data_IF_932329906581
#
_entry.id   IF_932329906581
#
_cell.length_a   1.000
_cell.length_b   1.000
_cell.length_c   1.000
_cell.angle_alpha   90.00
_cell.angle_beta   90.00
_cell.angle_gamma   90.00
#
_symmetry.space_group_name_H-M   'P 1'
#
loop_
_entity.id
_entity.type
_entity.pdbx_description
1 polymer ?
#
# COMPACT_ATOMS: atom_id res chain seq x y z
N UNK A 1 27.53 2.16 25.32
CA UNK A 1 27.44 3.31 24.21
C UNK A 1 27.78 2.73 22.87
N UNK A 2 29.17 1.75 22.99
CA UNK A 2 29.85 1.42 21.66
C UNK A 2 29.38 0.11 21.49
N UNK A 3 28.56 -0.58 21.92
CA UNK A 3 28.09 -1.40 21.20
C UNK A 3 26.86 -1.48 20.57
N UNK A 4 26.23 -0.40 21.04
CA UNK A 4 24.69 -0.29 19.91
C UNK A 4 24.88 0.20 18.66
N UNK A 5 26.18 1.29 18.66
CA UNK A 5 26.41 2.12 17.04
C UNK A 5 26.66 0.38 15.77
N UNK A 6 27.82 -0.37 16.66
CA UNK A 6 28.30 -1.05 15.96
C UNK A 6 26.55 -2.35 15.49
N UNK A 7 26.01 -2.43 16.64
CA UNK A 7 24.63 -3.37 16.22
C UNK A 7 23.98 -2.39 14.56
N UNK A 8 23.60 -1.23 14.65
CA UNK A 8 23.28 -0.26 13.97
C UNK A 8 23.81 -0.42 12.42
N UNK A 9 25.47 0.20 13.00
CA UNK A 9 25.78 -0.37 11.76
C UNK A 9 25.85 -1.27 10.35
N UNK A 10 25.77 -2.76 11.50
CA UNK A 10 25.52 -4.11 11.46
C UNK A 10 24.50 -4.65 10.63
N UNK A 11 23.49 -3.70 10.88
CA UNK A 11 21.77 -3.79 10.19
C UNK A 11 22.12 -2.83 9.04
N UNK A 12 22.62 -1.52 9.05
CA UNK A 12 22.75 -1.04 7.76
C UNK A 12 23.89 -1.91 6.65
N UNK A 13 24.67 -2.21 6.94
CA UNK A 13 25.58 -3.02 5.76
C UNK A 13 25.03 -4.60 5.38
N UNK A 14 23.89 -5.27 6.54
CA UNK A 14 23.32 -6.32 5.94
C UNK A 14 21.99 -5.84 5.07
N UNK A 15 21.66 -4.69 4.88
CA UNK A 15 20.63 -3.81 3.55
C UNK A 15 21.28 -4.10 2.59
N UNK A 16 22.96 -3.85 2.80
CA UNK A 16 23.62 -3.81 1.16
C UNK A 16 24.09 -5.16 0.59
N UNK A 17 23.80 -5.93 1.12
CA UNK A 17 24.46 -7.20 1.07
C UNK A 17 23.58 -8.68 0.23
N UNK A 18 22.84 -8.30 -0.52
CA UNK A 18 22.54 -9.58 -1.62
C UNK A 18 21.51 -8.96 -2.65
N UNK A 19 23.33 -9.13 -3.67
CA UNK A 19 22.82 -9.22 -5.12
C UNK A 19 23.69 -10.62 -5.29
N UNK A 20 22.21 -11.17 -5.42
CA UNK A 20 21.85 -12.78 -6.53
C UNK A 20 20.54 -12.18 -7.62
N UNK A 21 21.52 -12.88 -8.77
CA UNK A 21 20.27 -12.31 -9.49
C UNK A 21 18.93 -13.18 -10.03
N UNK A 22 17.98 -12.68 -10.94
CA UNK A 22 17.18 -12.99 -11.49
C UNK A 22 15.51 -13.28 -11.21
N UNK A 23 14.52 -12.96 -11.09
CA UNK A 23 13.45 -13.89 -11.70
C UNK A 23 11.83 -13.13 -11.80
N UNK A 24 11.55 -12.29 -12.80
CA UNK A 24 10.41 -11.27 -13.38
C UNK A 24 9.06 -11.17 -12.45
N UNK A 25 8.50 -10.17 -12.65
CA UNK A 25 6.87 -10.33 -12.14
C UNK A 25 5.83 -11.67 -12.46
N UNK A 26 5.40 -12.39 -11.78
CA UNK A 26 4.61 -14.04 -12.56
C UNK A 26 3.52 -13.76 -11.80
N UNK A 27 2.49 -13.81 -13.01
CA UNK A 27 1.34 -13.73 -13.24
C UNK A 27 1.07 -15.49 -13.33
N UNK A 28 0.42 -16.45 -12.33
CA UNK A 28 0.22 -17.17 -12.07
C UNK A 28 -1.18 -18.00 -11.83
N UNK A 29 -1.40 -18.55 -12.48
CA UNK A 29 -2.91 -19.38 -12.08
C UNK A 29 -4.15 -19.99 -12.65
N UNK A 30 -4.86 -20.19 -12.34
CA UNK A 30 -5.96 -21.38 -13.25
C UNK A 30 -7.30 -20.35 -13.85
N UNK A 31 -7.02 -20.01 -14.76
CA UNK A 31 -8.03 -19.06 -15.54
C UNK A 31 -9.41 -19.98 -15.96
N UNK A 32 -10.75 -19.66 -15.66
CA UNK A 32 -11.93 -19.73 -16.92
C UNK A 32 -12.91 -19.13 -16.99
N UNK A 33 -12.84 -18.71 -18.44
CA UNK A 33 -13.53 -17.59 -19.30
C UNK A 33 -14.25 -18.14 -20.35
N UNK A 34 -15.12 -17.26 -20.30
CA UNK A 34 -15.97 -17.13 -21.13
C UNK A 34 -15.47 -17.27 -22.69
N UNK A 35 -15.27 -16.41 -23.49
CA UNK A 35 -14.66 -15.80 -24.63
C UNK A 35 -13.12 -14.63 -24.31
N UNK A 36 -13.29 -14.51 -23.34
CA UNK A 36 -12.08 -13.01 -22.52
C UNK A 36 -12.07 -13.05 -21.65
N UNK A 37 -10.76 -13.41 -21.08
CA UNK A 37 -10.93 -13.48 -19.73
C UNK A 37 -8.96 -12.65 -19.46
N UNK A 38 -9.44 -11.50 -18.43
CA UNK A 38 -8.01 -10.65 -18.48
C UNK A 38 -6.74 -11.62 -17.76
N UNK A 39 -5.35 -11.70 -17.47
CA UNK A 39 -4.37 -12.98 -16.69
C UNK A 39 -4.04 -11.22 -16.13
N UNK A 40 -3.51 -10.20 -16.71
CA UNK A 40 -2.55 -9.57 -15.93
C UNK A 40 -1.93 -8.02 -16.86
N UNK A 41 -1.57 -7.38 -15.61
CA UNK A 41 -1.03 -5.96 -16.28
C UNK A 41 0.38 -5.73 -15.74
N UNK A 42 1.21 -5.07 -16.40
CA UNK A 42 2.83 -4.29 -16.08
C UNK A 42 2.53 -2.94 -16.86
N UNK A 43 3.54 -2.24 -16.12
CA UNK A 43 4.02 -1.24 -16.38
C UNK A 43 5.60 -1.20 -16.82
N UNK A 44 5.77 -1.03 -18.38
CA UNK A 44 7.23 -1.26 -18.82
C UNK A 44 7.25 0.17 -19.04
N UNK A 45 8.87 0.15 -18.40
CA UNK A 45 9.93 1.16 -19.13
C UNK A 45 10.15 1.84 -20.55
N UNK A 46 10.99 2.22 -20.78
CA UNK A 46 11.52 3.04 -22.11
C UNK A 46 12.51 2.29 -23.20
N UNK A 47 13.22 0.91 -21.67
CA UNK A 47 14.49 0.36 -22.93
C UNK A 47 13.91 -1.36 -22.98
N UNK A 48 14.43 -1.88 -24.04
CA UNK A 48 13.69 -2.69 -24.89
C UNK A 48 13.99 -3.88 -24.28
N UNK A 49 13.18 -5.16 -24.56
CA UNK A 49 13.41 -6.70 -24.35
C UNK A 49 12.17 -6.83 -23.05
N UNK A 50 11.39 -7.51 -23.18
CA UNK A 50 10.37 -8.67 -22.23
C UNK A 50 11.58 -10.34 -22.86
N UNK A 51 12.30 -10.17 -22.29
CA UNK A 51 13.05 -11.42 -22.88
C UNK A 51 12.31 -12.96 -22.44
N UNK A 52 11.27 -13.20 -21.63
CA UNK A 52 10.42 -14.41 -21.50
C UNK A 52 9.22 -14.25 -21.02
N UNK A 53 8.28 -14.61 -21.82
CA UNK A 53 6.88 -14.25 -21.68
C UNK A 53 6.33 -16.13 -21.23
N UNK A 54 5.84 -16.61 -20.30
CA UNK A 54 5.83 -17.75 -19.55
C UNK A 54 4.78 -18.48 -20.02
N UNK A 55 4.73 -19.79 -20.06
CA UNK A 55 4.19 -21.06 -20.63
C UNK A 55 2.70 -20.99 -20.46
N UNK A 56 1.99 -21.51 -21.04
CA UNK A 56 0.85 -21.12 -21.01
C UNK A 56 -0.26 -23.10 -21.35
N UNK A 57 -0.57 -24.11 -20.67
CA UNK A 57 -1.19 -24.77 -20.88
C UNK A 57 -2.54 -25.14 -20.79
N UNK A 58 -3.16 -25.42 -21.93
CA UNK A 58 -4.66 -25.91 -22.17
C UNK A 58 -5.16 -27.07 -23.01
N UNK A 59 -5.98 -27.88 -22.36
CA UNK A 59 -6.90 -28.94 -23.13
C UNK A 59 -7.33 -28.28 -24.74
N UNK A 60 -7.63 -26.58 -24.88
CA UNK A 60 -8.69 -26.07 -25.26
C UNK A 60 -8.22 -25.54 -26.97
N UNK A 61 -8.86 -26.28 -27.89
CA UNK A 61 -8.37 -25.16 -29.61
C UNK A 61 -9.30 -24.03 -29.22
N UNK A 62 -8.40 -23.40 -30.45
CA UNK A 62 -8.88 -22.16 -30.41
C UNK A 62 -8.64 -21.10 -29.39
N UNK A 63 -7.62 -21.23 -28.42
CA UNK A 63 -7.65 -20.37 -27.33
C UNK A 63 -6.32 -19.34 -27.98
N UNK A 64 -6.51 -18.36 -27.88
CA UNK A 64 -5.57 -17.27 -28.50
C UNK A 64 -5.36 -16.40 -27.23
N UNK A 65 -4.11 -15.72 -27.04
CA UNK A 65 -3.51 -14.92 -26.01
C UNK A 65 -3.00 -13.76 -26.84
N UNK A 66 -4.14 -12.42 -26.70
CA UNK A 66 -3.80 -10.89 -26.89
C UNK A 66 -3.13 -10.38 -26.15
N UNK A 67 -2.21 -9.44 -26.24
CA UNK A 67 -1.98 -8.01 -26.02
C UNK A 67 -1.89 -6.71 -26.03
N UNK A 68 -2.32 -5.63 -25.21
CA UNK A 68 -2.73 -4.61 -25.43
C UNK A 68 -1.90 -3.58 -24.84
N UNK A 69 -1.96 -2.60 -25.14
CA UNK A 69 -1.54 -1.25 -24.55
C UNK A 69 -1.99 -0.40 -23.87
N UNK A 70 -2.48 0.69 -23.11
CA UNK A 70 -2.99 1.83 -22.06
C UNK A 70 -3.35 2.80 -23.53
N UNK A 71 -3.09 2.72 -24.67
CA UNK A 71 -3.69 3.46 -25.90
C UNK A 71 -5.56 3.20 -26.06
N UNK A 72 -5.97 4.63 -26.09
CA UNK A 72 -7.61 4.52 -26.46
C UNK A 72 -8.09 3.49 -26.89
N UNK A 73 -7.60 3.43 -28.03
CA UNK A 73 -7.52 2.25 -29.59
C UNK A 73 -8.26 1.08 -28.91
N UNK A 74 -6.83 0.78 -27.99
CA UNK A 74 -6.65 -0.95 -27.15
C UNK A 74 -7.39 -1.24 -26.21
N UNK A 75 -6.74 -1.30 -25.06
CA UNK A 75 -7.51 -2.16 -23.82
C UNK A 75 -8.43 -1.54 -23.05
N UNK A 76 -8.61 0.37 -23.59
CA UNK A 76 -10.14 0.91 -23.19
C UNK A 76 -10.72 0.57 -24.27
N UNK A 77 -10.41 0.14 -25.26
CA UNK A 77 -11.84 0.46 -26.08
C UNK A 77 -12.27 -0.51 -26.26
N UNK A 78 -11.78 -1.84 -26.57
CA UNK A 78 -12.04 -3.21 -26.21
C UNK A 78 -12.83 -3.89 -24.45
N UNK A 79 -12.65 -2.84 -23.80
CA UNK A 79 -13.64 -3.09 -22.31
C UNK A 79 -14.74 -2.33 -22.62
N UNK A 80 -14.40 -0.84 -23.07
CA UNK A 80 -15.45 -0.19 -23.26
C UNK A 80 -16.67 -0.02 -24.42
N UNK A 81 -15.81 -0.38 -25.09
CA UNK A 81 -17.08 -0.38 -26.61
C UNK A 81 -17.89 -1.15 -26.10
N UNK A 82 -19.09 -1.24 -26.16
CA UNK A 82 -20.89 -2.37 -25.92
C UNK A 82 -20.72 -3.06 -27.70
N UNK A 83 -20.19 -2.75 -28.63
CA UNK A 83 -20.12 -3.15 -29.92
C UNK A 83 -18.75 -3.85 -30.75
N UNK A 84 -18.42 -3.67 -29.32
CA UNK A 84 -16.35 -5.06 -29.69
C UNK A 84 -17.06 -6.19 -29.53
N UNK A 85 -17.49 -7.10 -29.84
CA UNK A 85 -17.50 -9.05 -29.83
C UNK A 85 -16.09 -8.92 -30.14
N UNK A 86 -15.87 -10.57 -29.23
CA UNK A 86 -14.71 -11.29 -29.05
C UNK A 86 -13.79 -11.44 -30.41
N UNK A 87 -14.36 -11.07 -31.55
CA UNK A 87 -13.47 -10.92 -32.80
C UNK A 87 -12.63 -9.54 -32.61
N UNK A 88 -13.97 -8.76 -32.64
CA UNK A 88 -12.93 -7.18 -32.33
C UNK A 88 -12.17 -6.91 -31.58
N UNK A 89 -11.99 -7.83 -30.31
CA UNK A 89 -11.28 -7.69 -29.05
C UNK A 89 -9.89 -8.49 -29.36
N UNK A 90 -9.87 -9.52 -30.40
CA UNK A 90 -8.28 -10.22 -30.77
C UNK A 90 -8.24 -9.68 -32.09
N UNK A 91 -9.01 -8.48 -32.51
CA UNK A 91 -8.63 -8.54 -34.07
C UNK A 91 -7.35 -7.20 -33.48
N UNK A 92 -6.44 -7.23 -34.74
CA UNK A 92 -5.20 -6.47 -35.31
C UNK A 92 -5.47 -4.95 -35.49
N UNK A 93 -6.49 -4.81 -35.34
CA UNK A 93 -7.07 -3.05 -35.64
C UNK A 93 -6.88 -2.51 -34.03
N UNK A 94 -7.31 -3.32 -32.99
CA UNK A 94 -7.01 -3.71 -31.62
C UNK A 94 -6.67 -3.82 -30.58
N UNK A 95 -5.20 -4.92 -31.26
CA UNK A 95 -4.58 -5.44 -29.96
C UNK A 95 -2.82 -5.24 -30.90
N UNK A 96 -1.55 -5.01 -29.95
CA UNK A 96 -0.35 -4.90 -30.18
C UNK A 96 0.54 -6.28 -30.65
N UNK A 97 -0.62 -7.38 -30.19
CA UNK A 97 0.10 -8.70 -30.54
C UNK A 97 -1.21 -9.64 -30.44
N UNK A 98 -0.84 -10.77 -31.15
CA UNK A 98 -2.03 -12.31 -30.72
C UNK A 98 -1.36 -13.37 -31.05
N UNK A 99 -1.30 -14.32 -30.57
CA UNK A 99 -0.44 -15.57 -30.34
C UNK A 99 -1.81 -16.74 -30.44
N UNK A 100 -1.65 -17.67 -31.44
CA UNK A 100 -3.00 -19.10 -31.02
C UNK A 100 -2.03 -20.22 -30.32
N UNK A 101 -2.91 -20.10 -28.90
CA UNK A 101 -1.88 -21.70 -28.09
C UNK A 101 -2.32 -22.46 -28.46
N UNK A 102 -1.19 -23.70 -28.79
CA UNK A 102 -1.64 -25.20 -28.93
C UNK A 102 -1.91 -25.82 -28.05
N UNK A 103 -3.46 -26.63 -28.25
CA UNK A 103 -3.67 -27.39 -27.25
C UNK A 103 -3.06 -28.46 -27.06
N UNK A 104 -3.23 -28.80 -25.77
CA UNK A 104 -1.75 -29.94 -25.48
C UNK A 104 -3.06 -31.27 -24.61
N UNK A 105 -3.02 -32.08 -25.65
CA UNK A 105 -4.12 -32.91 -25.98
C UNK A 105 -3.17 -34.50 -24.97
N UNK A 106 -2.04 -34.37 -24.18
CA UNK A 106 -1.43 -35.24 -23.92
C UNK A 106 -0.75 -34.85 -22.54
N UNK A 107 -0.68 -36.12 -21.29
CA UNK A 107 -0.01 -35.74 -20.03
C UNK A 107 0.98 -35.29 -20.35
N UNK A 108 2.01 -35.07 -20.83
CA UNK A 108 3.82 -34.59 -21.19
C UNK A 108 3.02 -33.51 -22.27
N UNK A 109 3.45 -32.54 -22.10
CA UNK A 109 3.22 -31.40 -22.77
C UNK A 109 4.20 -30.55 -22.24
N UNK A 110 5.17 -30.25 -23.11
CA UNK A 110 5.90 -28.54 -22.90
C UNK A 110 4.67 -27.48 -23.09
N UNK A 111 4.89 -26.35 -22.23
CA UNK A 111 3.99 -25.62 -22.04
C UNK A 111 3.56 -24.53 -23.31
N UNK A 112 3.02 -23.82 -23.94
CA UNK A 112 3.42 -22.84 -25.29
C UNK A 112 3.98 -21.71 -24.68
N UNK A 113 4.57 -21.61 -24.91
CA UNK A 113 6.34 -20.28 -24.26
C UNK A 113 5.82 -19.31 -25.74
N UNK A 114 5.82 -18.24 -25.24
CA UNK A 114 6.51 -17.00 -26.68
C UNK A 114 6.86 -15.71 -26.18
N UNK A 115 7.18 -14.22 -26.87
CA UNK A 115 8.15 -13.73 -26.45
C UNK A 115 7.86 -12.66 -26.99
N UNK A 116 7.41 -11.74 -26.76
CA UNK A 116 7.16 -10.16 -27.38
C UNK A 116 8.31 -9.63 -27.23
N UNK A 117 8.55 -8.55 -28.34
CA UNK A 117 9.56 -7.68 -27.54
C UNK A 117 8.53 -6.16 -27.66
N UNK A 118 8.65 -5.67 -26.53
CA UNK A 118 7.71 -4.54 -26.14
C UNK A 118 8.80 -3.16 -26.23
N UNK A 119 8.20 -2.25 -27.40
CA UNK A 119 9.44 -0.93 -27.62
C UNK A 119 8.08 0.35 -27.06
N UNK A 120 8.72 0.88 -26.28
CA UNK A 120 8.22 2.21 -25.97
C UNK A 120 8.82 3.36 -26.03
N UNK A 121 8.60 4.38 -27.04
CA UNK A 121 9.63 5.34 -27.26
C UNK A 121 9.79 6.50 -26.18
N UNK A 122 8.10 7.15 -25.81
CA UNK A 122 7.58 8.32 -25.45
C UNK A 122 7.40 8.00 -24.48
N UNK A 123 6.56 7.12 -23.49
CA UNK A 123 6.41 7.24 -21.80
C UNK A 123 6.24 6.01 -21.31
N UNK A 124 6.32 5.28 -20.49
CA UNK A 124 6.40 3.85 -19.59
C UNK A 124 4.54 3.96 -19.40
N UNK A 125 4.04 2.94 -20.14
CA UNK A 125 2.78 2.59 -20.43
C UNK A 125 2.65 1.25 -19.78
N UNK A 126 1.55 0.74 -19.13
CA UNK A 126 0.76 -0.25 -19.13
C UNK A 126 0.21 -1.18 -20.16
N UNK A 127 0.69 -2.38 -19.84
CA UNK A 127 0.31 -3.64 -20.91
C UNK A 127 -0.64 -4.60 -19.88
N UNK A 128 -1.63 -4.64 -20.94
CA UNK A 128 -2.69 -5.70 -20.48
C UNK A 128 -2.48 -7.37 -21.52
N UNK A 129 -2.42 -8.13 -20.88
CA UNK A 129 -2.62 -9.25 -21.59
C UNK A 129 -3.32 -10.58 -20.95
N UNK A 130 -4.40 -10.85 -22.25
CA UNK A 130 -5.89 -11.71 -21.65
C UNK A 130 -5.57 -13.07 -22.93
N UNK A 131 -6.38 -14.12 -22.20
CA UNK A 131 -6.75 -14.94 -22.74
C UNK A 131 -8.31 -15.06 -24.01
N UNK A 132 -8.29 -14.56 -24.83
CA UNK A 132 -9.44 -15.18 -25.52
C UNK A 132 -9.87 -16.38 -26.65
N UNK A 133 -10.78 -16.99 -26.58
CA UNK A 133 -11.77 -17.91 -27.17
C UNK A 133 -12.62 -17.61 -27.84
N UNK A 134 -12.96 -16.79 -29.41
CA UNK A 134 -14.00 -16.64 -30.16
C UNK A 134 -14.71 -17.35 -30.79
N UNK A 135 -15.84 -17.61 -30.21
CA UNK A 135 -17.18 -18.71 -30.62
C UNK A 135 -18.00 -17.99 -31.46
N UNK A 136 -18.51 -18.33 -32.42
CA UNK A 136 -19.48 -17.71 -32.80
C UNK A 136 -21.06 -17.72 -32.43
N UNK A 137 -21.63 -17.17 -31.66
CA UNK A 137 -22.63 -16.70 -30.82
C UNK A 137 -22.84 -17.02 -29.25
N UNK A 138 -20.94 -16.64 -29.37
CA UNK A 138 -20.66 -17.32 -27.82
C UNK A 138 -21.08 -15.98 -26.64
N UNK A 139 -21.10 -14.83 -27.20
CA UNK A 139 -21.45 -13.60 -26.38
C UNK A 139 -22.96 -13.32 -26.04
N UNK A 140 -23.57 -14.60 -26.71
CA UNK A 140 -25.27 -13.72 -26.81
C UNK A 140 -25.54 -15.45 -25.60
N UNK A 141 -24.82 -16.41 -25.68
CA UNK A 141 -24.98 -17.52 -24.90
C UNK A 141 -25.16 -17.10 -23.15
N UNK A 142 -26.01 -16.76 -22.44
CA UNK A 142 -26.46 -16.69 -21.27
C UNK A 142 -26.85 -17.48 -20.71
N UNK A 143 -26.85 -18.72 -20.45
CA UNK A 143 -27.30 -19.77 -19.37
C UNK A 143 -27.07 -19.65 -17.90
N UNK A 144 -28.82 -19.38 -17.29
CA UNK A 144 -28.57 -19.53 -16.13
C UNK A 144 -27.57 -20.89 -15.50
N UNK A 145 -27.32 -20.79 -14.44
CA UNK A 145 -26.14 -21.92 -14.06
C UNK A 145 -26.81 -23.34 -13.92
N UNK A 146 -28.30 -23.20 -13.60
CA UNK A 146 -28.91 -24.88 -13.94
C UNK A 146 -29.20 -25.21 -14.61
N UNK A 147 -28.46 -24.82 -15.66
CA UNK A 147 -28.65 -25.17 -17.42
C UNK A 147 -27.66 -24.90 -18.02
N UNK A 148 -26.33 -25.31 -17.09
CA UNK A 148 -25.07 -25.48 -17.82
C UNK A 148 -24.72 -27.04 -18.23
N UNK A 149 -24.96 -27.35 -18.87
CA UNK A 149 -24.58 -28.88 -19.60
C UNK A 149 -22.85 -29.17 -19.69
N UNK A 150 -22.02 -29.79 -19.53
CA UNK A 150 -20.47 -29.89 -19.97
C UNK A 150 -20.45 -29.89 -21.53
N UNK A 151 -21.16 -30.13 -22.59
CA UNK A 151 -21.27 -29.83 -23.50
C UNK A 151 -21.08 -28.23 -23.72
N UNK A 152 -22.12 -27.81 -23.26
CA UNK A 152 -22.23 -26.20 -23.85
C UNK A 152 -20.87 -25.56 -23.07
N UNK A 153 -20.61 -25.90 -21.45
CA UNK A 153 -19.37 -25.51 -20.76
C UNK A 153 -18.54 -25.40 -22.07
N UNK A 154 -17.43 -26.64 -22.05
CA UNK A 154 -16.40 -26.93 -23.26
C UNK A 154 -16.44 -25.85 -24.15
N UNK A 155 -17.78 -25.38 -24.89
CA UNK A 155 -18.29 -25.21 -26.45
C UNK A 155 -17.63 -23.72 -26.19
N UNK A 156 -18.45 -23.13 -25.00
CA UNK A 156 -19.07 -21.42 -24.42
C UNK A 156 -17.78 -20.94 -23.73
N UNK A 157 -17.19 -21.49 -22.74
CA UNK A 157 -15.95 -21.48 -21.85
C UNK A 157 -14.76 -22.27 -22.67
N UNK A 158 -13.73 -22.01 -21.76
CA UNK A 158 -11.49 -22.16 -21.54
C UNK A 158 -11.91 -22.51 -20.48
N UNK A 159 -10.76 -23.02 -20.02
CA UNK A 159 -10.39 -23.51 -19.04
C UNK A 159 -8.46 -23.24 -19.33
N UNK A 160 -7.73 -22.69 -18.46
CA UNK A 160 -6.16 -22.99 -18.89
C UNK A 160 -5.77 -22.37 -17.57
N UNK A 161 -4.78 -23.75 -17.95
CA UNK A 161 -3.24 -23.06 -16.34
C UNK A 161 -2.34 -22.02 -17.36
N UNK A 162 -2.53 -20.64 -16.87
CA UNK A 162 -1.34 -20.18 -17.16
C UNK A 162 -0.11 -19.87 -16.13
N UNK A 163 1.14 -19.55 -16.37
CA UNK A 163 1.85 -18.82 -15.74
C UNK A 163 2.95 -17.79 -16.68
N UNK A 164 2.71 -16.28 -17.01
CA UNK A 164 2.65 -15.30 -17.29
C UNK A 164 4.34 -14.04 -16.73
N UNK A 165 5.34 -14.47 -17.14
CA UNK A 165 6.52 -13.48 -16.09
C UNK A 165 6.56 -12.49 -16.98
N UNK A 166 6.71 -11.46 -16.27
CA UNK A 166 6.82 -9.87 -16.84
C UNK A 166 8.26 -9.66 -16.41
N UNK A 167 9.35 -8.98 -17.02
CA UNK A 167 10.44 -8.42 -16.51
C UNK A 167 10.63 -7.14 -17.39
N UNK A 168 11.23 -6.01 -16.68
CA UNK A 168 11.84 -4.58 -17.13
C UNK A 168 13.09 -5.58 -18.08
N UNK A 169 12.88 -4.14 -19.05
CA UNK A 169 14.11 -4.90 -20.11
C UNK A 169 15.50 -4.75 -19.46
N UNK A 170 16.09 -4.11 -18.18
CA UNK A 170 17.11 -4.65 -17.35
C UNK A 170 16.58 -5.96 -16.96
N UNK A 171 15.90 -6.60 -16.45
CA UNK A 171 15.61 -7.71 -15.95
C UNK A 171 14.97 -7.62 -14.91
N UNK A 172 14.32 -6.12 -14.12
CA UNK A 172 13.94 -5.91 -13.07
C UNK A 172 12.51 -6.48 -12.60
N UNK A 173 12.21 -7.04 -12.03
CA UNK A 173 10.95 -7.36 -11.20
C UNK A 173 9.74 -6.65 -11.32
N UNK A 174 10.15 -5.00 -10.75
CA UNK A 174 9.13 -4.04 -10.31
C UNK A 174 8.29 -3.24 -11.58
N UNK A 175 7.46 -3.12 -11.77
CA UNK A 175 7.04 -2.35 -12.32
C UNK A 175 7.19 -0.82 -12.28
N UNK A 176 7.15 -0.15 -13.37
CA UNK A 176 7.64 1.52 -12.94
C UNK A 176 7.22 2.17 -12.05
N UNK A 177 5.99 1.69 -12.11
CA UNK A 177 5.06 2.47 -10.44
C UNK A 177 5.51 1.97 -9.56
N UNK A 178 6.29 0.79 -9.24
CA UNK A 178 6.57 0.42 -7.72
C UNK A 178 8.68 0.26 -7.60
N UNK A 179 9.29 0.87 -8.54
CA UNK A 179 10.61 0.92 -8.41
C UNK A 179 10.50 2.63 -7.41
N UNK A 180 11.39 1.93 -6.79
CA UNK A 180 12.10 2.61 -5.31
C UNK A 180 11.21 2.34 -4.68
N UNK A 181 10.08 1.68 -4.26
CA UNK A 181 9.15 1.58 -3.50
C UNK A 181 10.05 0.77 -1.99
N UNK A 182 11.03 -0.18 -2.62
CA UNK A 182 11.94 -0.81 -1.24
C UNK A 182 12.25 -0.40 -0.57
N UNK A 183 13.06 1.31 -1.34
CA UNK A 183 13.71 2.26 -0.64
C UNK A 183 13.24 2.89 0.21
N UNK A 184 11.98 3.49 -0.52
CA UNK A 184 11.09 4.30 0.56
C UNK A 184 10.39 3.70 1.95
N UNK A 185 10.33 2.25 1.35
CA UNK A 185 9.86 1.69 2.80
C UNK A 185 10.99 1.19 3.55
N UNK A 186 12.08 0.91 2.99
CA UNK A 186 13.27 1.01 3.90
C UNK A 186 13.62 2.09 4.60
N UNK A 187 13.52 3.12 4.33
CA UNK A 187 13.74 4.54 5.02
C UNK A 187 13.10 4.75 6.07
N UNK A 188 11.62 4.80 5.89
CA UNK A 188 10.86 4.63 6.35
C UNK A 188 10.71 3.73 7.55
N UNK A 189 10.77 2.42 7.65
CA UNK A 189 10.91 1.53 8.31
C UNK A 189 12.19 1.82 9.35
N UNK A 190 12.89 1.84 8.85
CA UNK A 190 14.46 2.49 9.97
C UNK A 190 14.09 4.10 11.10
N UNK A 191 13.76 4.91 10.00
CA UNK A 191 12.98 5.50 10.91
C UNK A 191 12.17 5.76 12.20
N UNK A 192 10.84 5.07 11.57
CA UNK A 192 10.16 4.60 12.39
C UNK A 192 10.31 3.47 13.74
N UNK A 193 11.40 2.74 12.99
CA UNK A 193 11.85 2.10 13.90
C UNK A 193 13.25 2.38 15.44
N UNK A 194 13.62 3.52 14.74
CA UNK A 194 14.30 4.55 15.68
C UNK A 194 12.96 5.15 16.61
N UNK A 195 12.30 5.90 15.91
CA UNK A 195 11.33 6.51 16.86
C UNK A 195 10.52 5.77 17.95
N UNK A 196 10.14 4.15 17.26
CA UNK A 196 9.32 3.21 18.29
C UNK A 196 10.44 2.84 19.11
N UNK A 197 11.57 2.95 19.27
CA UNK A 197 12.91 2.53 20.25
C UNK A 197 12.81 4.05 21.08
N UNK A 198 12.89 4.98 20.39
CA UNK A 198 12.99 6.22 21.59
C UNK A 198 11.80 6.58 22.37
N UNK A 199 10.44 5.84 21.64
CA UNK A 199 9.17 5.86 22.21
C UNK A 199 9.05 5.45 23.64
N UNK A 200 9.44 3.80 23.15
CA UNK A 200 9.36 2.96 24.45
C UNK A 200 10.47 2.99 25.35
N UNK A 201 12.01 3.65 24.87
CA UNK A 201 12.67 4.39 26.26
C UNK A 201 12.15 5.25 27.21
N UNK A 202 11.21 6.62 26.41
CA UNK A 202 10.50 7.15 26.81
C UNK A 202 9.27 6.81 28.12
N UNK A 203 8.95 5.59 27.46
CA UNK A 203 7.56 4.72 27.99
C UNK A 203 8.07 4.10 29.20
N UNK A 204 9.21 3.40 29.21
CA UNK A 204 10.03 2.92 30.49
C UNK A 204 10.20 3.66 31.26
N UNK A 205 10.81 4.95 31.11
CA UNK A 205 11.14 6.04 32.40
C UNK A 205 10.21 6.57 32.84
N UNK A 206 8.82 6.91 31.76
CA UNK A 206 7.33 7.24 32.69
C UNK A 206 6.44 6.36 33.42
N UNK A 207 6.64 4.95 33.25
CA UNK A 207 6.17 3.55 33.46
C UNK A 207 7.01 3.54 35.33
N UNK A 208 8.36 4.09 35.04
CA UNK A 208 9.03 4.19 36.32
C UNK A 208 9.19 5.37 37.44
N UNK A 209 8.53 6.33 37.04
CA UNK A 209 8.40 7.79 37.15
C UNK A 209 6.39 7.41 37.64
N UNK A 210 5.96 6.62 38.05
CA UNK A 210 4.68 6.65 37.99
C UNK A 210 3.69 7.29 37.11
N UNK A 211 4.11 8.08 36.22
CA UNK A 211 3.72 9.03 35.37
C UNK A 211 2.85 8.80 33.66
N UNK A 212 2.03 7.09 33.87
CA UNK A 212 2.26 6.73 32.49
C UNK A 212 0.72 6.95 31.80
N UNK A 213 0.27 8.13 31.46
CA UNK A 213 -0.48 8.51 30.69
C UNK A 213 -1.52 7.75 30.10
N UNK A 214 -2.55 7.09 29.98
CA UNK A 214 -3.34 7.14 28.72
C UNK A 214 -3.13 7.36 27.35
N UNK A 215 -2.36 8.71 26.62
CA UNK A 215 -2.57 9.35 25.91
C UNK A 215 -1.18 8.71 25.08
N UNK A 216 -0.29 8.21 26.22
CA UNK A 216 1.45 7.88 26.04
C UNK A 216 1.21 6.83 25.35
N UNK A 217 0.02 5.35 26.13
CA UNK A 217 -0.21 4.31 25.60
C UNK A 217 -0.63 4.27 24.51
N UNK A 218 -1.27 5.65 23.75
CA UNK A 218 -1.90 5.24 22.12
C UNK A 218 -0.74 6.03 21.37
N UNK A 219 0.06 6.67 22.08
CA UNK A 219 1.10 6.83 20.91
C UNK A 219 1.71 5.96 20.79
N UNK A 220 2.12 5.21 21.65
CA UNK A 220 3.19 4.24 21.98
C UNK A 220 2.27 2.90 20.77
N UNK A 221 1.56 2.41 20.96
CA UNK A 221 0.89 1.88 19.68
C UNK A 221 0.60 2.72 18.39
N UNK A 222 0.13 3.39 18.32
CA UNK A 222 0.35 4.17 17.08
C UNK A 222 1.92 4.47 16.19
N UNK A 223 3.15 4.57 17.01
CA UNK A 223 3.96 4.59 16.59
C UNK A 223 4.62 2.90 16.70
N UNK A 224 4.33 2.11 16.82
CA UNK A 224 4.92 0.50 17.23
C UNK A 224 3.88 0.20 15.78
N UNK A 225 2.78 0.54 15.68
CA UNK A 225 1.69 -0.13 13.99
C UNK A 225 2.54 0.91 13.10
N UNK A 226 3.02 2.00 12.85
CA UNK A 226 3.55 2.53 11.99
C UNK A 226 5.31 1.96 11.17
N UNK A 227 5.78 1.28 12.80
CA UNK A 227 7.04 0.91 12.16
C UNK A 227 6.41 -0.86 11.57
N UNK A 228 5.42 -1.16 12.38
CA UNK A 228 4.97 -2.77 11.73
C UNK A 228 4.49 -2.12 10.41
N UNK A 229 3.93 -1.52 9.95
CA UNK A 229 3.69 -1.55 8.93
C UNK A 229 4.57 -1.58 7.96
N UNK A 230 5.17 -0.19 8.02
CA UNK A 230 6.11 0.02 7.00
C UNK A 230 7.44 -1.21 6.62
N UNK A 231 7.80 -2.02 8.08
CA UNK A 231 9.15 -3.05 8.17
C UNK A 231 7.70 -4.06 7.36
N UNK A 232 7.08 -4.50 7.36
CA UNK A 232 6.21 -5.72 6.50
C UNK A 232 6.11 -5.26 5.18
N UNK A 233 5.76 -3.68 5.00
CA UNK A 233 5.65 -3.59 3.40
C UNK A 233 6.96 -3.33 2.83
N UNK A 234 8.28 -3.12 3.28
CA UNK A 234 9.36 -3.15 3.20
C UNK A 234 9.65 -4.73 2.86
N UNK A 235 9.72 -5.56 3.79
CA UNK A 235 9.65 -7.04 3.41
C UNK A 235 8.81 -7.86 2.60
N UNK A 236 8.06 -6.93 1.89
CA UNK A 236 7.06 -7.60 0.98
C UNK A 236 7.77 -6.67 -0.17
N UNK A 237 8.08 -5.58 -0.42
CA UNK A 237 8.57 -5.26 -1.92
C UNK A 237 9.69 -5.69 -2.01
N UNK A 238 10.62 -5.77 -0.50
CA UNK A 238 12.38 -6.57 -0.92
C UNK A 238 11.96 -8.25 -1.16
N UNK A 239 11.24 -8.63 -0.85
CA UNK A 239 10.78 -10.20 -1.65
C UNK A 239 10.48 -10.03 -2.95
N UNK A 240 9.39 -9.24 -3.51
CA UNK A 240 9.31 -8.98 -4.81
C UNK A 240 10.06 -8.26 -6.01
N UNK A 241 11.06 -7.59 -5.39
CA UNK A 241 12.28 -7.48 -6.29
C UNK A 241 12.62 -8.77 -6.64
N UNK A 242 13.37 -9.60 -6.24
CA UNK A 242 13.90 -10.71 -6.23
C UNK A 242 12.72 -12.38 -6.91
N UNK A 243 11.67 -12.10 -6.70
CA UNK A 243 10.88 -13.21 -7.15
C UNK A 243 9.58 -13.23 -7.69
N UNK A 244 9.40 -11.59 -8.38
CA UNK A 244 7.72 -11.27 -8.71
C UNK A 244 6.60 -11.71 -7.81
N UNK A 245 6.65 -11.80 -6.77
CA UNK A 245 5.39 -11.88 -6.08
C UNK A 245 5.07 -11.47 -4.90
N UNK A 246 6.53 -11.24 -4.57
CA UNK A 246 6.39 -10.83 -3.10
C UNK A 246 6.25 -11.50 -1.45
N UNK A 247 5.54 -11.31 -0.84
CA UNK A 247 4.65 -12.11 0.30
C UNK A 247 3.70 -11.30 0.46
N UNK A 248 2.27 -12.19 -0.65
CA UNK A 248 1.17 -11.43 -0.33
C UNK A 248 0.30 -11.41 1.09
N UNK A 249 0.85 -12.26 1.89
CA UNK A 249 0.15 -11.43 3.34
C UNK A 249 0.67 -10.95 4.04
N UNK A 250 2.29 -10.28 3.91
CA UNK A 250 2.74 -9.21 4.43
C UNK A 250 2.38 -7.99 4.23
N UNK A 251 2.10 -7.25 2.44
CA UNK A 251 1.01 -6.63 1.90
C UNK A 251 -0.40 -6.01 2.82
N UNK A 252 -1.37 -6.95 2.90
CA UNK A 252 -2.78 -7.45 3.47
C UNK A 252 -2.41 -6.88 4.66
N UNK A 253 -1.39 -7.89 5.70
CA UNK A 253 -0.97 -7.55 7.28
C UNK A 253 -1.06 -6.32 7.20
N UNK A 254 -0.07 -5.40 6.54
CA UNK A 254 0.23 -4.07 6.66
C UNK A 254 -0.38 -3.08 6.47
N UNK A 255 -1.57 -3.62 5.37
CA UNK A 255 -2.45 -2.57 4.57
C UNK A 255 -3.87 -2.33 5.87
N UNK A 256 -3.71 -3.42 6.26
CA UNK A 256 -4.51 -3.43 7.71
C UNK A 256 -4.08 -2.84 8.81
N UNK A 257 -2.59 -3.06 9.04
CA UNK A 257 -1.81 -1.78 10.25
C UNK A 257 -1.84 -0.49 9.81
N UNK A 258 -1.66 -0.05 8.96
CA UNK A 258 -1.92 1.24 8.25
C UNK A 258 -3.63 1.86 8.60
N UNK A 259 -4.47 1.27 8.36
CA UNK A 259 -5.69 1.91 9.10
C UNK A 259 -6.05 2.18 10.61
N UNK A 260 -5.22 1.08 11.29
CA UNK A 260 -5.19 1.54 13.02
C UNK A 260 -4.13 2.38 13.32
N UNK A 261 -2.98 2.34 12.25
CA UNK A 261 -2.78 3.97 12.29
C UNK A 261 -3.11 5.15 12.08
N UNK A 262 -3.73 5.11 11.20
CA UNK A 262 -4.35 6.18 10.51
C UNK A 262 -5.87 7.04 11.02
N UNK A 263 -6.52 6.03 11.73
CA UNK A 263 -7.47 5.77 12.71
C UNK A 263 -7.00 5.88 14.32
N UNK A 264 -6.09 5.86 14.25
CA UNK A 264 -5.00 6.32 16.08
C UNK A 264 -4.72 7.66 16.06
N UNK A 265 -4.18 7.75 14.69
CA UNK A 265 -3.64 9.01 14.74
C UNK A 265 -4.18 10.46 14.30
N UNK A 266 -5.42 10.53 13.96
CA UNK A 266 -7.07 11.01 13.96
C UNK A 266 -7.26 11.05 15.48
N UNK A 267 -7.67 9.64 16.12
CA UNK A 267 -8.20 9.69 17.29
C UNK A 267 -6.77 10.75 18.05
N UNK A 268 -6.12 10.49 18.40
CA UNK A 268 -4.62 11.04 19.22
C UNK A 268 -4.55 12.23 18.87
N UNK A 269 -4.57 13.01 17.61
CA UNK A 269 -4.21 14.35 17.43
C UNK A 269 -5.80 15.26 18.07
N UNK A 270 -7.38 14.42 18.07
CA UNK A 270 -8.60 15.05 18.63
C UNK A 270 -8.48 15.20 20.19
N UNK A 271 -7.68 14.07 20.77
CA UNK A 271 -7.62 13.70 22.32
C UNK A 271 -6.48 14.32 22.02
N UNK A 272 -5.64 15.08 22.10
CA UNK A 272 -4.26 16.26 22.26
C UNK A 272 -5.22 17.43 21.95
N UNK A 273 -5.94 17.46 20.84
CA UNK A 273 -7.02 19.07 20.81
C UNK A 273 -7.91 19.39 22.11
N UNK A 274 -8.52 18.62 22.61
CA UNK A 274 -9.27 19.03 23.66
C UNK A 274 -8.79 18.45 24.86
N UNK A 275 -7.61 18.49 25.05
CA UNK A 275 -6.63 18.48 26.34
C UNK A 275 -6.89 17.49 27.58
N UNK A 276 -7.53 16.42 26.54
CA UNK A 276 -7.91 14.52 27.39
C UNK A 276 -7.14 14.52 28.19
N UNK A 277 -7.14 14.16 29.98
CA UNK A 277 -6.02 13.57 30.60
C UNK A 277 -5.17 14.43 30.96
N UNK A 278 -5.08 16.22 30.43
CA UNK A 278 -3.85 17.15 30.89
C UNK A 278 -4.77 18.47 31.58
N UNK A 279 -6.09 18.39 30.96
CA UNK A 279 -7.00 19.71 31.74
C UNK A 279 -7.93 19.37 32.19
N UNK A 280 -8.69 18.25 31.23
CA UNK A 280 -9.95 17.67 31.86
C UNK A 280 -10.10 15.77 31.76
N UNK A 281 -10.46 15.75 33.05
CA UNK A 281 -10.65 14.53 33.30
C UNK A 281 -12.18 14.01 32.86
N UNK A 282 -13.07 14.14 32.37
CA UNK A 282 -14.17 14.05 31.48
C UNK A 282 -13.74 14.04 30.24
N UNK A 283 -14.35 13.85 29.19
CA UNK A 283 -14.16 13.67 27.49
C UNK A 283 -15.30 14.23 27.22
N UNK A 284 -15.73 15.77 27.01
CA UNK A 284 -16.62 16.19 26.39
C UNK A 284 -17.15 15.99 25.03
N UNK A 285 -18.19 15.41 24.54
CA UNK A 285 -18.70 14.60 23.19
C UNK A 285 -17.93 13.42 22.57
N UNK A 286 -17.09 12.45 23.58
CA UNK A 286 -16.97 11.41 23.66
C UNK A 286 -17.74 10.46 22.51
N UNK A 287 -19.23 10.49 22.81
CA UNK A 287 -19.84 9.77 21.91
C UNK A 287 -19.92 10.23 20.34
N UNK A 288 -19.47 11.53 20.17
CA UNK A 288 -19.65 12.43 19.04
C UNK A 288 -18.29 11.86 18.40
N UNK A 289 -17.38 11.66 19.11
CA UNK A 289 -15.50 11.31 18.80
C UNK A 289 -15.71 9.92 17.97
N UNK A 290 -16.33 9.40 19.17
CA UNK A 290 -16.80 7.74 18.79
C UNK A 290 -17.49 7.43 17.49
N UNK A 291 -18.44 8.17 17.25
CA UNK A 291 -18.86 8.10 15.89
C UNK A 291 -18.58 8.33 14.29
N UNK A 292 -17.64 9.49 14.58
CA UNK A 292 -16.84 9.60 13.49
C UNK A 292 -15.47 8.32 13.40
N UNK A 293 -15.05 8.27 14.38
CA UNK A 293 -13.76 7.14 14.76
C UNK A 293 -14.70 5.77 13.94
N UNK A 294 -15.66 5.95 14.14
CA UNK A 294 -16.41 4.32 13.47
C UNK A 294 -16.63 4.71 12.20
N UNK A 295 -17.15 5.90 11.97
CA UNK A 295 -17.41 6.43 10.64
C UNK A 295 -16.06 6.50 9.66
N UNK A 296 -15.38 6.55 10.24
CA UNK A 296 -13.86 6.68 9.76
C UNK A 296 -13.34 5.25 9.31
N UNK A 297 -13.98 4.00 10.38
CA UNK A 297 -13.48 2.68 10.21
C UNK A 297 -14.07 1.92 9.39
N UNK A 298 -15.62 2.46 9.31
CA UNK A 298 -16.39 1.93 8.08
C UNK A 298 -16.45 2.26 6.69
N UNK A 299 -15.61 3.17 6.54
CA UNK A 299 -15.21 3.52 5.16
C UNK A 299 -13.99 3.37 4.48
N UNK A 300 -13.00 2.74 5.77
CA UNK A 300 -11.95 1.72 5.48
C UNK A 300 -11.82 0.72 4.72
N UNK A 301 -13.47 0.09 5.59
CA UNK A 301 -13.94 -1.38 5.31
C UNK A 301 -14.59 -1.37 3.94
N UNK A 302 -15.23 -0.36 3.68
CA UNK A 302 -16.31 -0.38 2.21
C UNK A 302 -15.32 -0.01 1.45
N UNK A 303 -13.90 0.67 1.43
CA UNK A 303 -12.85 0.94 0.69
C UNK A 303 -11.87 -0.12 0.30
N UNK A 304 -11.67 -1.18 1.21
CA UNK A 304 -11.57 -2.70 1.28
C UNK A 304 -12.68 -3.42 0.26
N UNK A 305 -13.88 -3.71 0.81
CA UNK A 305 -14.82 -4.05 -0.02
C UNK A 305 -15.15 -3.74 -1.14
N UNK A 306 -14.92 -2.43 -1.67
CA UNK A 306 -15.28 -1.95 -3.08
C UNK A 306 -14.02 -2.47 -3.49
N UNK A 307 -12.91 -2.22 -2.95
CA UNK A 307 -11.29 -2.80 -4.07
C UNK A 307 -11.65 -4.55 -4.46
N UNK A 308 -12.07 -5.00 -3.39
CA UNK A 308 -12.46 -6.73 -3.54
C UNK A 308 -13.49 -7.28 -4.80
N UNK A 309 -14.64 -6.56 -4.64
CA UNK A 309 -15.59 -6.99 -5.25
C UNK A 309 -16.25 -6.19 -6.23
N UNK A 310 -15.70 -4.62 -6.66
CA UNK A 310 -15.95 -3.95 -8.01
C UNK A 310 -15.47 -3.35 -8.87
N UNK A 311 -13.78 -3.43 -8.00
CA UNK A 311 -12.71 -2.68 -8.63
C UNK A 311 -12.51 -3.63 -9.76
N UNK A 312 -12.46 -3.07 -10.99
CA UNK A 312 -12.31 -3.87 -12.35
C UNK A 312 -10.11 -4.25 -11.86
N UNK A 313 -9.88 -5.36 -12.02
CA UNK A 313 -8.10 -5.80 -11.75
C UNK A 313 -7.30 -5.46 -12.70
N UNK A 314 -7.90 -5.03 -14.23
CA UNK A 314 -7.31 -3.80 -15.03
C UNK A 314 -7.39 -2.50 -15.10
N UNK A 315 -8.18 -2.61 -13.97
CA UNK A 315 -8.23 -0.40 -13.86
C UNK A 315 -6.98 -0.23 -13.32
N UNK A 316 -6.73 1.30 -14.01
CA UNK A 316 -5.48 2.12 -13.26
C UNK A 316 -6.02 2.44 -12.31
N UNK A 317 -7.36 2.78 -11.66
CA UNK A 317 -7.52 4.01 -11.05
C UNK A 317 -6.92 3.74 -9.38
N UNK A 318 -6.40 5.00 -9.10
CA UNK A 318 -6.06 5.36 -7.79
C UNK A 318 -7.67 4.34 -6.63
N UNK A 319 -6.61 4.04 -5.61
CA UNK A 319 -8.16 3.33 -4.49
C UNK A 319 -8.45 4.51 -3.79
N UNK A 320 -8.27 5.57 -4.06
CA UNK A 320 -8.84 6.71 -3.34
C UNK A 320 -9.36 7.78 -3.76
N UNK A 321 -9.67 7.37 -5.40
CA UNK A 321 -10.49 8.53 -6.09
C UNK A 321 -11.91 7.13 -6.59
N UNK A 322 -12.19 6.37 -5.63
CA UNK A 322 -13.35 5.67 -5.38
C UNK A 322 -14.01 6.07 -4.49
N UNK A 323 -15.36 6.24 -4.98
CA UNK A 323 -16.49 6.75 -4.18
C UNK A 323 -16.61 7.01 -2.54
N UNK A 324 -15.98 5.31 -1.62
CA UNK A 324 -15.71 5.47 -0.41
C UNK A 324 -14.06 6.42 -0.40
N UNK A 325 -13.05 6.29 -1.18
CA UNK A 325 -12.06 7.05 -1.23
C UNK A 325 -12.45 8.72 -0.76
N UNK A 326 -13.16 9.16 -1.98
CA UNK A 326 -13.49 10.57 -1.40
C UNK A 326 -14.10 10.59 -0.32
N UNK A 327 -15.49 9.92 0.04
CA UNK A 327 -15.91 9.91 1.85
C UNK A 327 -15.17 10.07 2.89
N UNK A 328 -13.85 9.28 2.80
CA UNK A 328 -12.79 9.23 3.69
C UNK A 328 -11.88 11.04 3.46
N UNK A 329 -11.86 11.39 2.39
CA UNK A 329 -11.39 12.78 2.05
C UNK A 329 -11.83 13.45 2.65
N UNK A 330 -13.16 13.58 2.55
CA UNK A 330 -14.66 14.98 2.74
C UNK A 330 -14.45 14.75 4.58
N UNK A 331 -14.84 13.65 5.40
CA UNK A 331 -14.81 13.24 6.34
C UNK A 331 -13.44 13.74 7.40
N UNK A 332 -12.20 13.64 6.43
CA UNK A 332 -10.93 13.96 6.68
C UNK A 332 -10.83 15.76 6.78
N UNK A 333 -11.55 16.44 6.09
CA UNK A 333 -11.23 17.73 5.90
C UNK A 333 -12.43 18.35 7.13
N UNK A 334 -13.73 17.70 7.13
CA UNK A 334 -14.36 17.81 8.20
C UNK A 334 -13.95 17.62 9.69
N UNK A 335 -13.43 16.84 9.88
CA UNK A 335 -12.43 16.36 11.00
C UNK A 335 -11.22 17.54 11.48
N UNK A 336 -10.64 17.83 10.66
CA UNK A 336 -9.54 19.31 10.57
C UNK A 336 -10.28 20.20 11.05
N UNK A 337 -11.34 20.74 10.18
CA UNK A 337 -11.98 21.83 10.63
C UNK A 337 -12.57 21.82 12.37
N UNK A 338 -13.25 20.42 12.17
CA UNK A 338 -13.31 20.47 13.92
C UNK A 338 -12.13 20.21 14.74
N UNK A 339 -11.15 19.88 14.23
CA UNK A 339 -9.83 19.67 15.46
C UNK A 339 -9.52 21.01 15.54
N UNK A 340 -9.53 22.18 13.93
CA UNK A 340 -8.86 23.80 14.39
C UNK A 340 -10.47 24.26 15.20
N UNK A 341 -10.91 24.12 15.06
CA UNK A 341 -11.88 25.00 16.14
C UNK A 341 -11.66 24.13 17.77
N UNK A 342 -11.48 22.80 17.84
CA UNK A 342 -11.36 22.52 19.50
C UNK A 342 -10.15 23.25 19.74
N UNK A 343 -9.11 23.43 19.00
CA UNK A 343 -7.87 23.50 19.51
C UNK A 343 -8.11 25.44 19.79
N UNK A 344 -8.43 25.94 18.89
CA UNK A 344 -8.65 27.24 19.01
C UNK A 344 -9.66 27.54 20.41
N UNK A 345 -10.46 26.73 20.80
CA UNK A 345 -10.97 26.75 21.64
C UNK A 345 -10.43 26.62 23.52
N UNK A 346 -9.92 25.40 23.28
CA UNK A 346 -8.91 24.98 23.98
C UNK A 346 -8.39 26.44 24.39
N UNK A 347 -7.35 26.89 23.14
CA UNK A 347 -6.71 28.08 23.46
C UNK A 347 -7.03 28.72 24.33
N UNK A 348 -8.31 29.49 23.73
CA UNK A 348 -8.91 30.42 24.53
C UNK A 348 -9.28 30.28 25.66
N UNK A 349 -9.73 28.90 26.81
CA UNK A 349 -9.41 29.10 27.77
C UNK A 349 -8.35 28.65 28.72
N UNK A 350 -7.70 28.94 28.56
CA UNK A 350 -6.24 28.51 28.77
C UNK A 350 -6.04 30.13 29.54
N UNK A 351 -6.68 30.92 30.46
CA UNK A 351 -6.68 31.91 31.26
C UNK A 351 -5.49 32.22 31.93
N UNK A 352 -4.60 31.14 32.09
CA UNK A 352 -3.17 31.62 33.06
C UNK A 352 -1.95 31.76 32.59
N UNK A 353 -2.49 33.62 31.93
CA UNK A 353 -0.67 34.48 31.55
C UNK A 353 -0.19 34.56 32.32
N UNK A 354 -0.23 33.85 33.92
CA UNK A 354 0.67 33.26 34.84
C UNK A 354 1.29 32.24 34.51
N UNK A 355 0.83 31.32 34.32
CA UNK A 355 1.59 29.53 33.21
C UNK A 355 2.23 30.65 32.17
N UNK A 356 1.88 31.07 31.33
CA UNK A 356 2.65 31.53 30.17
C UNK A 356 3.91 32.05 30.43
N UNK A 357 3.53 32.90 31.45
CA UNK A 357 4.86 33.53 31.96
C UNK A 357 5.94 32.91 32.56
N UNK A 358 5.72 31.58 33.03
CA UNK A 358 6.05 30.68 34.04
C UNK A 358 7.19 29.82 32.81
N UNK A 359 6.42 29.45 31.69
CA UNK A 359 7.28 28.09 30.86
C UNK A 359 8.00 29.20 29.89
N UNK A 360 7.87 30.57 29.37
CA UNK A 360 8.80 31.48 28.88
C UNK A 360 9.72 32.00 29.97
N UNK A 361 9.53 32.15 31.22
CA UNK A 361 10.83 32.61 31.79
C UNK A 361 11.39 31.91 31.88
N UNK A 362 11.33 30.52 32.32
CA UNK A 362 12.06 28.80 32.61
C UNK A 362 12.86 28.54 31.16
N UNK A 363 12.10 29.35 29.67
CA UNK A 363 13.46 29.11 28.63
C UNK A 363 14.48 30.00 28.90
N UNK A 364 13.55 31.49 29.27
CA UNK A 364 14.64 32.49 29.23
C UNK A 364 15.72 32.27 30.31
N UNK A 365 15.75 31.36 31.85
CA UNK A 365 15.87 31.19 32.72
C UNK A 365 17.41 30.15 32.04
N UNK A 366 17.08 29.61 31.37
CA UNK A 366 18.51 28.25 31.08
C UNK A 366 19.16 29.61 29.76
N UNK A 367 18.79 30.56 29.27
CA UNK A 367 19.61 31.61 28.18
C UNK A 367 20.64 32.20 29.08
N UNK A 368 20.18 32.64 30.44
CA UNK A 368 21.46 33.51 30.92
C UNK A 368 22.55 32.85 31.73
N UNK A 369 23.56 32.84 31.29
CA UNK A 369 24.74 32.72 32.16
C UNK A 369 25.30 33.68 32.83
N UNK A 370 24.33 34.31 33.81
CA UNK A 370 24.60 35.20 34.39
C UNK A 370 23.98 34.92 36.21
N UNK A 371 23.82 33.93 36.41
CA UNK A 371 22.95 33.07 37.63
C UNK A 371 24.34 32.22 38.58
N UNK A 372 25.46 31.95 37.43
CA UNK A 372 26.62 31.38 37.78
C UNK A 372 27.12 31.98 38.77
N UNK A 373 27.29 33.28 38.38
CA UNK A 373 28.19 34.05 39.33
C UNK A 373 27.78 34.32 40.93
N UNK A 374 26.52 34.43 41.10
CA UNK A 374 26.09 35.34 42.12
C UNK A 374 26.22 33.73 43.50
N UNK A 375 26.40 32.65 43.31
CA UNK A 375 26.72 31.54 44.32
C UNK A 375 28.02 31.30 44.36
N UNK A 376 28.86 31.86 43.67
CA UNK A 376 30.43 31.62 44.18
C UNK A 376 31.31 32.43 45.48
N UNK A 377 30.25 33.68 45.31
CA UNK A 377 30.28 34.56 46.67
C UNK A 377 30.07 34.62 48.31
N UNK A 378 28.97 33.41 48.25
CA UNK A 378 28.57 33.13 49.69
C UNK A 378 29.70 32.23 49.93
N UNK A 379 30.43 32.28 50.71
CA UNK A 379 31.85 31.98 51.95
C UNK A 379 31.19 32.39 52.57
N UNK A 380 30.18 31.96 53.75
CA UNK A 380 29.67 32.60 55.39
C UNK A 380 30.89 31.63 56.19
N UNK A 381 31.56 32.31 57.08
CA UNK A 381 32.06 31.56 58.00
C UNK A 381 31.93 31.18 58.94
N UNK A 382 31.86 29.94 59.29
CA UNK A 382 31.55 29.36 60.59
C UNK A 382 32.57 30.31 62.41
N UNK A 383 31.33 30.71 62.62
CA UNK A 383 31.72 30.87 63.99
C UNK A 383 30.76 31.60 65.03
N UNK A 384 30.06 31.03 66.27
CA UNK A 384 29.67 31.47 67.17
C UNK A 384 28.06 32.79 67.27
N UNK A 385 26.94 31.99 67.49
CA UNK A 385 26.63 32.23 68.90
C UNK A 385 25.01 31.79 69.11
#
# INVERSE_FOLDING_TARGET
>A
MQSTTRSALLLLLCLTATASTAGGSVYAGFAVGRQFEYIGKFCFSWTPTMEELAGIDTDVNGLQLAVYDDEALFWNYVMTDSTCDCYCKVSSRHTKNVFNVTATNSHHVTPFSFSVNIHEHLRPRFWYVALARCVPGGDEYQPPFAEITEVNFRKYYFSSWYKIHMTQGDGGELPVQEQGLPAIYAAMAVLAGAATVAQLIAARRMRQAESFHPIMKLLTLVVFFFFLANALLFLHFYLYQFNGFGAPFFKYAAKITEVFVRVGTVLLAMLIAKGWTINCVALNGQEQLSCVMLAILGLYLSMAMWYLVWLDPASTLYIYDSWPGLGICALHLGVLGWFVNTILETRSYEKAAAKRHFFLRRLYSVSSPSEKASLRDQHLPTEEL
#
